data_IF_212785530403
#
_entry.id   IF_212785530403
#
_cell.length_a   1.000
_cell.length_b   1.000
_cell.length_c   1.000
_cell.angle_alpha   90.00
_cell.angle_beta   90.00
_cell.angle_gamma   90.00
#
_symmetry.space_group_name_H-M   'P 1'
#
loop_
_entity.id
_entity.type
_entity.pdbx_description
1 polymer ?
#
# COMPACT_ATOMS: atom_id res chain seq x y z
N UNK A 1 10.13 -7.41 24.85
CA UNK A 1 10.39 -8.49 23.66
C UNK A 1 11.92 -8.38 23.24
N UNK A 2 12.33 -9.60 22.88
CA UNK A 2 13.20 -10.20 22.47
C UNK A 2 13.96 -9.33 21.01
N UNK A 3 14.65 -8.80 20.25
CA UNK A 3 15.03 -8.56 19.35
C UNK A 3 14.87 -9.64 18.32
N UNK A 4 15.33 -11.17 18.33
CA UNK A 4 15.19 -11.79 17.75
C UNK A 4 13.61 -11.90 17.35
N UNK A 5 12.66 -11.77 18.12
CA UNK A 5 11.73 -12.15 17.66
C UNK A 5 10.92 -10.98 16.57
N UNK A 6 11.33 -9.57 17.04
CA UNK A 6 10.73 -8.48 16.02
C UNK A 6 11.05 -8.44 14.54
N UNK A 7 12.95 -9.61 14.49
CA UNK A 7 12.97 -9.72 13.32
C UNK A 7 12.23 -11.11 12.43
N UNK A 8 12.10 -11.93 13.31
CA UNK A 8 11.24 -12.80 12.83
C UNK A 8 10.33 -12.28 12.48
N UNK A 9 9.61 -12.10 12.96
CA UNK A 9 8.02 -11.43 12.59
C UNK A 9 8.24 -10.78 11.42
N UNK A 10 8.82 -9.37 10.85
CA UNK A 10 9.90 -8.92 9.87
C UNK A 10 9.78 -10.09 8.72
N UNK A 11 10.85 -10.91 8.94
CA UNK A 11 10.94 -11.97 8.03
C UNK A 11 9.96 -12.82 7.53
N UNK A 12 8.93 -13.01 8.51
CA UNK A 12 7.78 -13.80 8.22
C UNK A 12 6.65 -13.30 7.64
N UNK A 13 6.22 -12.33 7.77
CA UNK A 13 5.57 -11.26 6.95
C UNK A 13 5.91 -11.13 5.43
N UNK A 14 7.65 -11.04 5.43
CA UNK A 14 7.84 -10.58 4.31
C UNK A 14 8.27 -11.84 3.33
N UNK A 15 8.25 -12.44 3.75
CA UNK A 15 8.45 -14.11 3.16
C UNK A 15 7.40 -14.42 2.54
N UNK A 16 6.20 -14.34 3.67
CA UNK A 16 4.61 -14.37 2.90
C UNK A 16 4.36 -14.05 2.29
N UNK A 17 4.78 -12.69 2.17
CA UNK A 17 4.85 -11.45 0.99
C UNK A 17 5.57 -11.99 -0.18
N UNK A 18 6.66 -12.49 -0.06
CA UNK A 18 7.46 -12.77 -1.70
C UNK A 18 6.77 -14.35 -1.92
N UNK A 19 6.13 -15.38 -1.20
CA UNK A 19 5.54 -16.70 -1.77
C UNK A 19 4.29 -16.43 -2.48
N UNK A 20 3.61 -15.34 -1.62
CA UNK A 20 2.47 -14.91 -2.16
C UNK A 20 2.65 -14.04 -3.79
N UNK A 21 3.56 -13.19 -3.57
CA UNK A 21 3.98 -12.79 -4.81
C UNK A 21 4.42 -13.85 -5.91
N UNK A 22 5.06 -14.54 -5.68
CA UNK A 22 5.34 -15.99 -6.86
C UNK A 22 3.82 -16.51 -7.25
N UNK A 23 3.10 -16.77 -6.24
CA UNK A 23 2.03 -17.89 -6.59
C UNK A 23 0.74 -17.40 -6.86
N UNK A 24 0.26 -16.03 -6.51
CA UNK A 24 -1.10 -15.88 -6.37
C UNK A 24 -0.92 -14.13 -7.38
N UNK A 25 0.19 -13.56 -7.16
CA UNK A 25 0.19 -12.08 -7.69
C UNK A 25 -0.10 -12.49 -9.47
N UNK A 26 0.29 -13.39 -10.25
CA UNK A 26 0.12 -14.19 -11.62
C UNK A 26 -1.00 -14.05 -11.85
N UNK A 27 -2.04 -14.81 -11.51
CA UNK A 27 -3.48 -14.68 -11.33
C UNK A 27 -4.19 -13.66 -11.08
N UNK A 28 -3.75 -13.06 -10.19
CA UNK A 28 -4.38 -11.01 -9.44
C UNK A 28 -4.10 -10.83 -10.64
N UNK A 29 -2.78 -10.69 -11.47
CA UNK A 29 -2.81 -9.77 -12.69
C UNK A 29 -3.02 -9.79 -13.63
N UNK A 30 -3.73 -11.25 -14.12
CA UNK A 30 -4.40 -11.34 -15.09
C UNK A 30 -5.85 -11.40 -14.71
N UNK A 31 -6.69 -11.18 -13.86
CA UNK A 31 -7.49 -11.20 -13.12
C UNK A 31 -7.76 -9.96 -13.08
N UNK A 32 -6.95 -8.48 -13.07
CA UNK A 32 -7.07 -7.08 -13.00
C UNK A 32 -6.53 -6.72 -14.18
N UNK A 33 -6.52 -7.27 -15.37
CA UNK A 33 -6.17 -6.50 -16.66
C UNK A 33 -7.89 -6.02 -17.27
N UNK A 34 -8.69 -6.83 -16.70
CA UNK A 34 -9.85 -6.48 -16.61
C UNK A 34 -10.82 -5.64 -16.07
N UNK A 35 -11.20 -3.99 -16.86
CA UNK A 35 -12.06 -3.31 -15.34
C UNK A 35 -12.97 -4.30 -15.26
N UNK A 36 -13.24 -4.51 -14.04
CA UNK A 36 -14.76 -5.24 -13.21
C UNK A 36 -15.19 -4.07 -11.69
N UNK A 37 -15.90 -4.22 -11.17
CA UNK A 37 -16.51 -3.70 -10.29
C UNK A 37 -16.32 -4.91 -8.98
N UNK A 38 -16.18 -5.65 -9.25
CA UNK A 38 -15.34 -6.79 -8.30
C UNK A 38 -13.72 -6.72 -7.89
N UNK A 39 -13.33 -6.28 -8.56
CA UNK A 39 -11.48 -5.85 -8.43
C UNK A 39 -11.88 -4.70 -8.21
N UNK A 40 -12.95 -3.83 -8.11
CA UNK A 40 -12.76 -2.39 -7.53
C UNK A 40 -13.15 -2.32 -6.04
N UNK A 41 -14.45 -3.59 -5.78
CA UNK A 41 -14.38 -3.94 -4.18
C UNK A 41 -13.16 -4.57 -3.93
N UNK A 42 -12.46 -5.32 -4.22
CA UNK A 42 -11.09 -6.03 -3.77
C UNK A 42 -9.98 -4.97 -3.54
N UNK A 43 -9.98 -4.25 -4.74
CA UNK A 43 -8.84 -3.21 -4.06
C UNK A 43 -9.42 -2.34 -2.57
N UNK A 44 -10.75 -1.91 -2.69
CA UNK A 44 -11.00 -1.28 -1.54
C UNK A 44 -11.24 -1.97 -0.28
N UNK A 45 -11.25 -3.30 -0.19
CA UNK A 45 -11.63 -4.30 0.86
C UNK A 45 -10.12 -4.43 1.63
N UNK A 46 -9.06 -4.45 0.33
CA UNK A 46 -7.73 -4.52 0.77
C UNK A 46 -7.04 -3.28 1.30
N UNK A 47 -7.16 -2.14 0.78
CA UNK A 47 -7.24 -0.84 1.30
C UNK A 47 -7.81 -0.67 2.67
N UNK A 48 -9.05 -1.16 2.94
CA UNK A 48 -9.45 -0.62 4.26
C UNK A 48 -8.55 -1.87 5.22
N UNK A 49 -8.29 -3.01 5.09
CA UNK A 49 -8.01 -3.66 5.80
C UNK A 49 -6.09 -3.05 6.25
N UNK A 50 -5.58 -2.01 4.94
CA UNK A 50 -4.44 -1.99 4.91
C UNK A 50 -4.49 -0.62 5.91
N UNK A 51 -5.53 0.26 6.21
CA UNK A 51 -5.94 1.50 7.10
C UNK A 51 -6.16 0.85 8.18
N UNK A 52 -6.95 0.09 9.04
CA UNK A 52 -6.67 -0.92 9.87
C UNK A 52 -5.19 -1.35 10.41
N UNK A 53 -4.55 -2.35 9.41
CA UNK A 53 -3.18 -2.46 10.02
C UNK A 53 -2.42 -1.45 10.14
N UNK A 54 -2.07 -0.24 9.65
CA UNK A 54 -1.21 0.87 9.75
C UNK A 54 -2.17 1.50 10.85
N UNK A 55 -3.14 1.68 11.72
CA UNK A 55 -3.65 2.13 12.68
C UNK A 55 -3.58 0.86 13.71
N UNK A 56 -3.07 0.25 13.59
CA UNK A 56 -2.68 -0.88 14.75
C UNK A 56 -1.30 -0.92 14.82
N UNK A 57 -0.55 -0.83 13.89
CA UNK A 57 0.93 -0.63 13.89
C UNK A 57 1.36 0.80 14.69
N UNK A 58 0.64 1.72 14.37
CA UNK A 58 0.58 3.31 15.42
C UNK A 58 0.19 3.11 16.71
N UNK A 59 -0.44 1.85 17.13
CA UNK A 59 -0.87 1.61 18.05
C UNK A 59 -0.26 1.03 19.34
N UNK A 60 1.44 0.25 18.78
CA UNK A 60 2.44 -0.18 18.99
C UNK A 60 3.18 0.56 20.46
N UNK A 61 3.65 0.24 20.75
CA UNK A 61 4.43 0.77 22.17
C UNK A 61 5.60 0.45 21.57
N UNK A 62 6.85 1.71 21.91
CA UNK A 62 8.30 0.92 21.05
C UNK A 62 8.71 0.02 22.44
N UNK A 63 9.77 -0.93 21.86
CA UNK A 63 10.16 -1.96 22.38
C UNK A 63 11.73 -1.53 23.16
N UNK A 64 12.52 -1.39 22.44
CA UNK A 64 13.83 -0.68 23.14
C UNK A 64 14.07 0.87 22.98
N UNK A 65 14.85 1.38 23.83
CA UNK A 65 15.44 2.91 23.46
C UNK A 65 16.70 3.06 22.19
N UNK A 66 17.23 1.44 21.73
CA UNK A 66 18.36 1.59 21.01
C UNK A 66 18.06 0.80 19.43
N UNK A 67 18.73 2.18 18.71
CA UNK A 67 18.56 2.38 16.91
C UNK A 67 17.30 3.51 16.25
N UNK A 68 17.70 4.73 16.63
CA UNK A 68 17.06 5.58 16.32
C UNK A 68 17.26 5.74 14.54
N UNK A 69 16.04 5.43 13.94
CA UNK A 69 16.73 5.09 12.63
C UNK A 69 17.43 6.30 12.17
N UNK A 70 18.19 6.69 11.09
CA UNK A 70 18.91 7.63 10.43
C UNK A 70 17.91 8.79 10.06
N UNK A 71 18.50 9.84 10.25
CA UNK A 71 17.85 10.99 10.20
C UNK A 71 17.28 11.42 8.92
N UNK A 72 18.00 11.13 8.29
CA UNK A 72 17.23 10.84 6.31
C UNK A 72 15.81 10.22 6.37
N UNK A 73 15.57 8.84 6.92
CA UNK A 73 14.78 7.89 7.38
C UNK A 73 13.82 8.34 8.12
N UNK A 74 14.01 9.12 9.37
CA UNK A 74 13.14 9.63 9.71
C UNK A 74 12.71 10.85 9.57
N UNK A 75 12.81 11.79 8.54
CA UNK A 75 12.39 12.76 8.04
C UNK A 75 11.05 12.34 7.60
N UNK A 76 10.79 10.88 6.71
CA UNK A 76 9.80 10.53 6.07
C UNK A 76 9.06 9.92 7.35
N UNK A 77 9.14 9.96 8.57
CA UNK A 77 7.59 10.27 9.54
C UNK A 77 7.78 11.40 10.16
N UNK A 78 8.21 12.69 9.58
CA UNK A 78 8.14 13.98 10.01
C UNK A 78 6.57 14.31 9.27
N UNK A 79 5.51 15.59 10.10
CA UNK A 79 4.29 15.66 10.30
C UNK A 79 3.84 15.49 8.39
N UNK A 80 4.94 16.59 8.20
CA UNK A 80 4.84 17.57 6.44
C UNK A 80 4.92 15.93 5.44
N UNK A 81 5.84 15.32 5.82
CA UNK A 81 6.17 14.34 4.84
C UNK A 81 5.00 13.30 4.87
N UNK A 82 4.61 13.20 5.99
CA UNK A 82 2.97 11.90 6.15
C UNK A 82 1.99 12.63 5.87
N UNK A 83 1.67 14.07 5.31
CA UNK A 83 0.45 15.13 4.89
C UNK A 83 0.89 14.11 2.90
N UNK A 84 1.88 14.55 2.68
CA UNK A 84 2.69 14.99 1.34
C UNK A 84 2.17 13.18 1.09
N UNK A 85 2.55 12.39 1.75
CA UNK A 85 2.72 10.92 1.43
C UNK A 85 1.36 10.18 1.17
N UNK A 86 0.71 10.83 2.27
CA UNK A 86 -0.71 10.21 2.73
C UNK A 86 -2.08 10.51 1.43
N UNK A 87 -1.27 11.65 0.70
CA UNK A 87 -2.16 12.67 -0.43
C UNK A 87 -1.81 11.60 -1.83
N UNK A 88 -0.32 11.57 -1.82
CA UNK A 88 0.30 10.57 -3.15
C UNK A 88 -0.16 9.49 -3.28
N UNK A 89 -0.31 9.09 -2.13
CA UNK A 89 -0.92 7.41 -1.67
C UNK A 89 -2.34 7.46 -2.05
N UNK A 90 -3.35 8.72 -1.64
CA UNK A 90 -4.51 8.86 -1.70
C UNK A 90 -5.23 8.65 -2.99
N UNK A 91 -4.04 9.51 -4.20
CA UNK A 91 -4.54 9.56 -5.58
C UNK A 91 -3.97 8.52 -6.28
N UNK A 92 -2.95 7.75 -5.93
CA UNK A 92 -2.32 6.38 -6.45
C UNK A 92 -3.90 5.49 -6.30
N UNK A 93 -4.51 5.38 -4.81
CA UNK A 93 -5.50 4.21 -5.06
C UNK A 93 -6.26 4.90 -5.58
N UNK A 94 -7.44 6.33 -5.51
CA UNK A 94 -8.07 6.84 -6.46
C UNK A 94 -7.89 6.53 -7.49
N UNK A 95 -7.31 6.96 -8.61
CA UNK A 95 -6.43 6.43 -9.49
C UNK A 95 -6.98 4.50 -10.22
N UNK A 96 -6.27 3.96 -9.35
CA UNK A 96 -6.18 2.50 -9.37
C UNK A 96 -7.93 2.27 -9.57
N UNK A 97 -8.56 2.58 -8.28
CA UNK A 97 -10.24 2.29 -8.46
C UNK A 97 -10.73 2.43 -9.47
N UNK A 98 -10.49 3.91 -9.75
CA UNK A 98 -11.47 4.56 -11.00
C UNK A 98 -11.20 3.69 -12.54
N UNK A 99 -9.67 3.38 -12.36
CA UNK A 99 -9.48 2.62 -13.39
C UNK A 99 -10.12 1.08 -13.29
N UNK A 100 -10.29 0.24 -12.35
CA UNK A 100 -11.08 -1.01 -11.71
C UNK A 100 -12.85 -0.47 -12.34
N UNK A 101 -12.94 0.35 -12.07
CA UNK A 101 -14.69 0.74 -12.47
C UNK A 101 -14.71 1.49 -14.10
N UNK A 102 -13.89 1.39 -15.01
CA UNK A 102 -13.85 1.48 -15.94
C UNK A 102 -14.06 2.97 -16.57
N UNK A 103 -13.55 4.05 -15.86
CA UNK A 103 -13.56 5.44 -15.60
C UNK A 103 -13.35 6.14 -16.82
N UNK A 104 -11.97 5.94 -16.72
CA UNK A 104 -10.91 6.31 -18.17
C UNK A 104 -12.08 5.62 -19.40
N UNK A 105 -12.27 4.57 -19.52
CA UNK A 105 -12.51 3.95 -20.67
C UNK A 105 -14.05 4.81 -21.11
N UNK A 106 -14.67 4.89 -19.96
CA UNK A 106 -16.17 5.93 -20.60
C UNK A 106 -15.79 6.98 -20.89
N UNK A 107 -15.00 7.56 -19.75
CA UNK A 107 -14.84 8.94 -20.17
C UNK A 107 -13.72 8.95 -21.84
N UNK A 108 -12.81 8.26 -22.13
CA UNK A 108 -12.32 8.70 -23.18
C UNK A 108 -13.16 8.38 -24.23
N UNK A 109 -13.98 7.62 -24.45
CA UNK A 109 -14.85 7.21 -25.53
C UNK A 109 -16.14 7.81 -25.70
N UNK A 110 -16.85 8.28 -24.68
CA UNK A 110 -18.22 9.43 -24.93
C UNK A 110 -17.97 10.49 -25.16
N UNK A 111 -18.46 10.90 -25.96
CA UNK A 111 -18.63 12.48 -26.51
C UNK A 111 -19.66 13.26 -25.41
N UNK A 112 -19.17 14.56 -25.30
CA UNK A 112 -20.25 15.04 -24.24
C UNK A 112 -21.82 15.01 -24.20
N UNK A 113 -22.24 14.57 -25.96
CA UNK A 113 -23.53 14.94 -26.23
C UNK A 113 -24.21 13.48 -26.11
N UNK A 114 -23.47 12.51 -25.73
CA UNK A 114 -24.18 10.72 -25.68
C UNK A 114 -24.28 10.25 -24.37
N UNK A 115 -23.96 10.79 -23.32
CA UNK A 115 -24.00 10.07 -22.03
C UNK A 115 -25.34 10.62 -21.31
N UNK A 116 -26.64 9.86 -21.69
CA UNK A 116 -27.74 9.58 -21.18
C UNK A 116 -28.07 10.05 -19.36
N UNK A 117 -28.91 10.58 -18.55
CA UNK A 117 -28.91 10.73 -17.48
C UNK A 117 -28.32 9.70 -16.25
N UNK A 118 -28.92 8.18 -16.74
CA UNK A 118 -28.44 7.42 -15.89
C UNK A 118 -26.98 7.24 -15.73
N UNK A 119 -26.32 7.51 -17.03
CA UNK A 119 -25.23 7.12 -17.26
C UNK A 119 -24.21 8.05 -16.77
N UNK A 120 -24.55 9.07 -16.98
CA UNK A 120 -23.96 10.72 -16.05
C UNK A 120 -23.90 10.63 -14.59
N UNK A 121 -25.21 9.97 -14.37
CA UNK A 121 -25.36 9.85 -12.64
C UNK A 121 -24.11 8.75 -12.25
N UNK A 122 -24.22 7.98 -12.95
CA UNK A 122 -22.71 7.01 -12.42
C UNK A 122 -21.86 7.40 -12.62
N UNK A 123 -20.95 8.44 -13.98
CA UNK A 123 -20.13 8.88 -13.77
C UNK A 123 -19.35 10.00 -12.61
N UNK A 124 -20.64 10.44 -11.72
CA UNK A 124 -20.30 10.96 -11.03
C UNK A 124 -20.53 10.10 -9.57
N UNK A 125 -20.89 9.51 -9.19
CA UNK A 125 -20.82 8.39 -8.20
C UNK A 125 -19.66 7.55 -8.12
N UNK A 126 -19.45 6.80 -9.09
CA UNK A 126 -17.92 6.42 -8.99
C UNK A 126 -16.78 7.49 -9.54
N UNK A 127 -16.90 8.78 -10.00
CA UNK A 127 -16.11 9.30 -10.30
C UNK A 127 -15.21 9.87 -9.49
N UNK A 128 -13.87 10.02 -9.81
CA UNK A 128 -12.40 9.61 -8.99
C UNK A 128 -12.58 10.88 -7.52
N UNK A 129 -13.55 11.71 -7.06
CA UNK A 129 -14.20 12.58 -5.95
C UNK A 129 -14.36 11.74 -5.44
N UNK A 130 -15.61 10.90 -5.54
CA UNK A 130 -15.79 10.06 -4.28
C UNK A 130 -14.69 8.86 -3.73
N UNK A 131 -13.84 8.30 -4.68
CA UNK A 131 -12.59 7.96 -4.23
C UNK A 131 -11.68 8.48 -3.84
N UNK A 132 -11.32 10.07 -4.05
CA UNK A 132 -10.54 10.52 -3.41
C UNK A 132 -10.85 10.96 -2.39
N UNK A 133 -12.17 11.00 -1.54
CA UNK A 133 -12.94 11.34 -0.07
C UNK A 133 -12.17 9.72 0.48
N UNK A 134 -12.66 8.38 0.07
CA UNK A 134 -11.99 7.56 0.65
C UNK A 134 -10.71 7.49 0.96
N UNK A 135 -9.67 7.80 0.19
CA UNK A 135 -8.86 7.90 -0.28
C UNK A 135 -7.93 8.71 1.01
N UNK A 136 -8.65 9.68 1.59
CA UNK A 136 -8.31 10.21 2.58
C UNK A 136 -8.43 9.92 3.69
N UNK A 137 -9.07 8.83 4.42
CA UNK A 137 -8.94 8.10 5.45
C UNK A 137 -7.51 7.62 5.57
N UNK A 138 -6.65 7.59 4.89
CA UNK A 138 -5.18 7.24 5.09
C UNK A 138 -4.48 8.40 5.64
N UNK A 139 -4.96 9.49 4.94
CA UNK A 139 -4.82 11.01 5.55
C UNK A 139 -4.37 10.98 7.12
N UNK A 140 -6.02 10.92 7.46
CA UNK A 140 -7.03 10.77 9.02
C UNK A 140 -6.01 9.90 9.93
N UNK A 141 -5.83 8.46 9.13
CA UNK A 141 -4.54 7.83 10.11
C UNK A 141 -3.18 7.70 10.03
N UNK A 142 -2.53 8.81 9.24
CA UNK A 142 -0.62 9.05 9.36
C UNK A 142 -1.03 10.25 9.92
N UNK A 143 -1.92 11.49 9.98
CA UNK A 143 -2.02 12.86 10.15
C UNK A 143 -2.09 13.24 11.75
N UNK A 144 -2.92 12.23 12.23
CA UNK A 144 -3.40 12.39 13.34
C UNK A 144 -2.62 11.53 14.59
N UNK A 145 -2.59 12.92 15.67
CA UNK A 145 -1.80 11.82 16.97
C UNK A 145 -2.70 10.12 17.56
N UNK A 146 -2.26 9.31 17.49
CA UNK A 146 -2.78 8.42 18.01
C UNK A 146 -2.17 8.18 19.29
N UNK A 147 -2.34 7.75 20.33
CA UNK A 147 -2.17 7.05 21.78
C UNK A 147 -1.70 5.77 21.37
N UNK A 148 -0.25 5.00 22.02
CA UNK A 148 0.00 3.81 22.03
C UNK A 148 -0.73 3.16 23.04
N UNK A 149 -1.14 2.29 22.96
CA UNK A 149 -1.81 1.49 23.77
C UNK A 149 -1.31 -0.55 23.87
N UNK A 150 -0.56 -0.96 23.05
CA UNK A 150 -0.40 -2.11 23.28
C UNK A 150 0.84 -1.90 23.67
N UNK A 151 1.37 -3.25 25.14
CA UNK A 151 2.46 -3.00 25.52
C UNK A 151 3.46 -3.39 24.64
N UNK A 152 4.76 -3.42 25.06
CA UNK A 152 5.90 -4.42 23.97
C UNK A 152 5.58 -5.47 24.80
N UNK A 153 5.19 -6.31 25.78
CA UNK A 153 5.48 -7.25 26.61
C UNK A 153 4.34 -8.24 26.48
N UNK A 154 3.55 -7.67 25.80
CA UNK A 154 1.70 -8.47 25.93
C UNK A 154 1.56 -9.07 24.25
N UNK A 155 0.58 -9.96 24.43
CA UNK A 155 0.77 -10.81 23.13
C UNK A 155 -0.13 -9.52 21.94
N UNK A 156 -0.94 -8.79 22.52
CA UNK A 156 -1.65 -7.80 21.64
C UNK A 156 -0.50 -7.27 20.65
N UNK A 157 1.03 -6.98 21.20
CA UNK A 157 1.66 -6.38 20.33
C UNK A 157 2.14 -7.13 19.18
N UNK A 158 2.46 -8.23 19.77
CA UNK A 158 2.89 -9.41 18.62
C UNK A 158 1.92 -9.26 17.79
N UNK A 159 0.78 -9.67 18.06
CA UNK A 159 -0.44 -10.10 17.08
C UNK A 159 -0.71 -8.54 16.26
N UNK A 160 -0.16 -7.18 16.86
CA UNK A 160 -0.95 -6.22 16.15
C UNK A 160 0.35 -5.68 15.41
N UNK A 161 1.58 -6.83 15.31
CA UNK A 161 2.72 -6.71 14.73
C UNK A 161 2.41 -7.63 13.35
N UNK A 162 2.45 -8.08 13.49
CA UNK A 162 1.52 -9.39 12.30
C UNK A 162 0.87 -8.88 11.28
N UNK A 163 -0.54 -8.79 11.93
CA UNK A 163 -1.21 -8.36 11.08
C UNK A 163 -1.06 -6.52 10.56
N UNK A 164 -0.48 -6.22 11.67
CA UNK A 164 -0.18 -4.69 10.65
C UNK A 164 1.03 -5.13 9.64
N UNK A 165 1.74 -5.53 9.35
CA UNK A 165 2.60 -5.97 8.58
C UNK A 165 1.99 -7.27 7.70
N UNK A 166 1.28 -8.17 7.75
CA UNK A 166 0.49 -8.56 6.43
C UNK A 166 -0.06 -7.90 5.65
N UNK A 167 -1.41 -7.22 6.66
CA UNK A 167 -1.72 -6.53 5.78
C UNK A 167 -1.20 -5.01 4.76
N UNK A 168 0.07 -4.67 5.49
CA UNK A 168 0.60 -3.54 4.69
C UNK A 168 1.40 -4.57 3.45
N UNK A 169 1.43 -5.59 3.37
CA UNK A 169 1.87 -6.15 2.15
C UNK A 169 0.99 -6.92 1.54
N UNK A 170 -0.18 -7.16 2.20
CA UNK A 170 -1.61 -7.03 1.09
C UNK A 170 -1.79 -6.45 0.23
N UNK A 171 -1.95 -4.93 0.58
CA UNK A 171 -1.94 -4.02 -0.34
C UNK A 171 -1.34 -4.06 -1.30
N UNK A 172 0.04 -4.12 -1.23
CA UNK A 172 1.81 -3.80 -1.90
C UNK A 172 1.06 -5.10 -2.62
N UNK A 173 1.16 -6.42 -2.82
CA UNK A 173 0.57 -7.14 -3.57
C UNK A 173 -0.25 -7.40 -4.71
N UNK A 174 -1.40 -6.47 -4.03
CA UNK A 174 -2.44 -5.98 -4.40
C UNK A 174 -2.01 -4.77 -6.11
N UNK A 175 -1.51 -4.09 -5.38
CA UNK A 175 -1.26 -3.34 -5.79
C UNK A 175 0.50 -3.30 -7.05
N UNK A 176 1.50 -4.04 -6.80
CA UNK A 176 2.08 -4.96 -7.90
C UNK A 176 1.44 -5.55 -8.82
N UNK A 177 0.59 -6.77 -8.38
CA UNK A 177 -0.33 -6.95 -9.50
C UNK A 177 -1.48 -6.10 -10.00
N UNK A 178 -1.64 -5.04 -9.69
CA UNK A 178 -2.23 -4.36 -10.49
C UNK A 178 -1.88 -3.32 -11.50
N UNK A 179 -0.41 -2.81 -11.57
CA UNK A 179 1.06 -2.73 -11.93
C UNK A 179 1.21 -3.41 -13.08
N UNK A 180 1.66 -4.64 -13.16
CA UNK A 180 1.80 -5.36 -13.75
C UNK A 180 0.59 -5.63 -14.95
N UNK A 181 -0.37 -5.64 -14.38
CA UNK A 181 -1.35 -5.62 -15.33
C UNK A 181 -1.89 -4.21 -16.57
N UNK A 182 -1.24 -3.08 -16.02
CA UNK A 182 -1.12 -1.89 -16.41
C UNK A 182 0.16 -1.95 -17.33
N UNK A 183 1.32 -2.29 -16.88
CA UNK A 183 2.75 -2.52 -17.57
C UNK A 183 2.61 -3.29 -18.55
N UNK A 184 1.63 -4.29 -18.98
CA UNK A 184 1.54 -5.10 -19.81
C UNK A 184 0.57 -5.07 -21.30
N UNK A 185 -0.24 -3.84 -20.34
CA UNK A 185 -1.42 -3.02 -21.42
C UNK A 185 -0.83 -2.12 -22.04
N UNK A 186 -0.18 -1.31 -21.26
CA UNK A 186 0.37 -0.01 -21.60
C UNK A 186 2.20 0.00 -22.45
N UNK A 187 2.69 -1.01 -22.19
CA UNK A 187 4.57 -1.28 -22.71
C UNK A 187 5.48 -0.86 -21.93
N UNK A 188 5.20 -0.55 -20.53
CA UNK A 188 6.20 -0.27 -19.54
C UNK A 188 6.76 -0.82 -18.99
N UNK A 189 6.71 -2.65 -19.21
CA UNK A 189 7.50 -3.48 -18.57
C UNK A 189 8.46 -3.41 -19.35
N UNK A 190 10.13 -2.61 -19.06
CA UNK A 190 11.28 -2.80 -19.48
C UNK A 190 11.83 -2.30 -18.34
N UNK A 191 13.20 -2.42 -18.34
CA UNK A 191 14.45 -2.20 -16.99
C UNK A 191 14.17 -0.80 -17.12
N UNK A 192 13.91 0.15 -18.00
CA UNK A 192 14.15 1.60 -17.69
C UNK A 192 13.16 2.17 -16.76
N UNK A 193 11.89 1.75 -16.42
CA UNK A 193 10.87 1.52 -15.24
C UNK A 193 10.97 1.54 -13.88
N UNK A 194 12.08 0.29 -14.04
CA UNK A 194 12.68 -0.18 -12.74
C UNK A 194 13.21 0.61 -11.47
N UNK A 195 13.37 1.87 -11.64
CA UNK A 195 13.95 2.50 -11.18
C UNK A 195 12.64 3.91 -10.29
N UNK A 196 12.03 3.91 -11.66
CA UNK A 196 10.86 4.55 -10.75
C UNK A 196 9.78 4.22 -10.51
N UNK A 197 9.86 2.91 -11.12
CA UNK A 197 8.65 1.85 -10.10
C UNK A 197 8.89 1.55 -7.91
N UNK A 198 10.19 1.59 -8.54
CA UNK A 198 10.74 1.41 -7.03
C UNK A 198 10.68 2.37 -5.68
N UNK A 199 10.86 3.28 -6.92
CA UNK A 199 10.62 4.82 -6.38
C UNK A 199 9.30 5.19 -5.87
N UNK A 200 8.03 4.50 -6.68
CA UNK A 200 7.00 4.79 -6.56
C UNK A 200 6.55 3.75 -5.46
N UNK A 201 7.18 2.67 -5.14
CA UNK A 201 6.99 1.68 -3.90
C UNK A 201 7.20 2.18 -2.69
N UNK A 202 8.36 2.46 -2.58
CA UNK A 202 8.89 3.21 -1.59
C UNK A 202 8.13 4.37 -1.36
N UNK A 203 7.99 5.66 -2.59
CA UNK A 203 6.99 6.01 -1.64
C UNK A 203 5.81 6.13 -1.24
N UNK A 204 4.90 4.80 -1.58
CA UNK A 204 3.38 4.28 -1.28
C UNK A 204 3.62 3.45 -0.08
N UNK A 205 4.42 2.77 0.13
CA UNK A 205 4.52 1.50 1.12
C UNK A 205 5.66 1.62 2.14
N UNK A 206 6.51 2.22 2.02
CA UNK A 206 7.59 2.59 3.06
C UNK A 206 7.10 3.00 4.25
N UNK A 207 6.16 4.02 4.70
CA UNK A 207 5.85 4.70 5.79
C UNK A 207 5.20 3.85 6.38
N UNK A 208 4.25 2.42 6.62
CA UNK A 208 3.97 2.02 7.30
C UNK A 208 5.14 1.05 7.89
N UNK A 209 6.00 0.58 7.27
CA UNK A 209 6.98 -0.09 7.70
C UNK A 209 8.46 0.66 8.20
N UNK A 210 8.36 1.67 8.11
CA UNK A 210 9.18 3.24 8.76
C UNK A 210 8.64 3.01 10.40
N UNK A 211 7.41 3.12 10.13
CA UNK A 211 6.72 3.00 11.72
C UNK A 211 6.72 2.15 12.29
N UNK A 212 6.97 0.76 11.96
CA UNK A 212 7.05 -0.30 12.44
C UNK A 212 8.42 -0.51 12.65
N UNK A 213 9.33 -0.10 12.13
CA UNK A 213 10.86 0.09 12.40
C UNK A 213 11.07 0.81 13.36
N UNK A 214 10.83 2.07 13.23
CA UNK A 214 11.26 3.03 14.30
C UNK A 214 10.65 2.72 15.23
N UNK A 215 9.96 1.79 16.13
CA UNK A 215 9.11 0.49 17.02
C UNK A 215 10.21 0.07 17.60
N UNK A 216 10.51 -0.83 16.60
CA UNK A 216 11.22 -2.76 17.38
C UNK A 216 12.70 -2.35 17.13
N UNK A 217 12.74 -2.34 16.07
CA UNK A 217 14.84 -2.47 15.85
C UNK A 217 14.59 -2.48 14.75
N UNK A 218 15.99 -1.46 14.49
CA UNK A 218 15.76 -0.17 13.51
C UNK A 218 16.15 -0.67 11.83
N UNK A 219 16.78 -1.50 11.02
CA UNK A 219 17.44 -1.80 10.31
C UNK A 219 16.86 -2.92 9.35
N UNK A 220 17.17 -4.31 10.00
CA UNK A 220 16.80 -5.69 9.35
C UNK A 220 15.24 -5.56 8.46
N UNK A 221 14.35 -5.53 9.37
CA UNK A 221 13.15 -4.84 8.95
C UNK A 221 12.82 -3.75 7.62
N UNK A 222 13.87 -3.19 7.59
CA UNK A 222 13.71 -2.25 6.67
C UNK A 222 14.66 -3.01 5.19
N UNK A 223 15.46 -3.54 5.72
CA UNK A 223 16.14 -4.81 4.30
C UNK A 223 15.25 -5.66 3.98
N UNK A 224 14.93 -6.05 4.63
CA UNK A 224 13.69 -7.55 4.39
C UNK A 224 12.73 -6.81 3.37
N UNK A 225 12.14 -5.62 3.88
CA UNK A 225 11.10 -4.83 2.96
C UNK A 225 11.90 -4.59 1.92
N UNK A 226 13.20 -3.75 1.64
CA UNK A 226 13.69 -3.20 0.72
C UNK A 226 14.03 -4.69 -0.74
N UNK A 227 14.25 -5.62 -0.14
CA UNK A 227 13.99 -6.82 -0.90
C UNK A 227 12.75 -7.92 -1.56
N UNK A 228 12.18 -7.38 -0.52
CA UNK A 228 10.74 -7.17 -1.23
C UNK A 228 9.88 -6.50 -2.53
N UNK A 229 10.10 -5.09 -1.96
CA UNK A 229 10.19 -4.38 -3.13
C UNK A 229 10.94 -4.71 -4.63
N UNK A 230 12.03 -4.74 -3.92
CA UNK A 230 12.80 -5.30 -5.69
C UNK A 230 12.15 -6.24 -6.20
N UNK A 231 11.90 -7.45 -5.63
CA UNK A 231 10.81 -8.85 -6.05
C UNK A 231 9.92 -8.06 -6.94
N UNK A 232 9.30 -6.86 -6.10
CA UNK A 232 7.78 -6.74 -6.50
C UNK A 232 7.84 -6.25 -7.52
N UNK A 233 8.91 -4.72 -8.03
CA UNK A 233 9.66 -4.01 -9.05
C UNK A 233 9.68 -5.18 -10.19
N UNK A 234 10.71 -6.32 -10.00
CA UNK A 234 10.84 -7.37 -11.02
C UNK A 234 10.11 -8.03 -11.61
N UNK A 235 9.01 -8.12 -10.47
CA UNK A 235 7.62 -8.91 -10.79
C UNK A 235 6.79 -7.77 -12.36
N UNK A 236 6.58 -6.33 -12.18
CA UNK A 236 6.05 -5.71 -12.65
C UNK A 236 7.14 -5.89 -13.86
N UNK A 237 8.08 -5.58 -14.26
CA UNK A 237 8.71 -5.33 -15.57
C UNK A 237 9.24 -6.75 -15.91
N UNK A 238 9.66 -7.30 -15.68
CA UNK A 238 9.91 -9.11 -15.67
C UNK A 238 8.96 -9.44 -16.76
#
# INVERSE_FOLDING_TARGET
MNVYLTIALSLFADGTALLLLIFLAPALSERLQHPAGLNALLLVTIYLLFLASVFLLRKLEPVTQGDVLPDWLGWWLGQKARWVLAVLFGLGMMTAVSYQLGYFDIFMQAGPAQLDEGTSSSLFVFGPSAWLFLSMFYIFILAFPIIPSMAANKASHVWGSVIGLVGSNSLLLLATSQLHALASQFGFNNWGWGVPLLALFWVLFAPPRLLYANKQTGWPGVITFAILLCACVWFVIG
#
